data_IF_484449402376
#
_entry.id   IF_484449402376
#
_cell.length_a   1.000
_cell.length_b   1.000
_cell.length_c   1.000
_cell.angle_alpha   90.00
_cell.angle_beta   90.00
_cell.angle_gamma   90.00
#
_symmetry.space_group_name_H-M   'P 1'
#
loop_
_entity.id
_entity.type
_entity.pdbx_description
1 polymer ?
#
# COMPACT_ATOMS: atom_id res chain seq x y z
N UNK A 1 -1.09 26.68 23.27
CA UNK A 1 -0.19 25.35 23.18
C UNK A 1 -1.44 24.85 22.52
N UNK A 2 -0.92 23.82 21.26
CA UNK A 2 -1.44 22.74 20.49
C UNK A 2 -2.02 22.09 21.17
N UNK A 3 -2.88 21.41 21.04
CA UNK A 3 -3.66 20.00 21.68
C UNK A 3 -2.81 18.54 21.50
N UNK A 4 -2.89 18.05 22.28
CA UNK A 4 -2.25 16.74 21.48
C UNK A 4 -2.90 15.80 20.25
N UNK A 5 -4.50 16.01 20.93
CA UNK A 5 -5.23 15.29 19.63
C UNK A 5 -4.57 16.42 18.32
N UNK A 6 -4.64 17.75 18.35
CA UNK A 6 -4.59 18.50 17.18
C UNK A 6 -3.29 18.15 16.30
N UNK A 7 -2.34 17.64 17.58
CA UNK A 7 -0.65 17.41 16.91
C UNK A 7 -0.88 15.89 16.24
N UNK A 8 -1.44 15.26 16.98
CA UNK A 8 -2.28 13.25 16.39
C UNK A 8 -2.34 13.61 14.81
N UNK A 9 -3.49 14.48 14.25
CA UNK A 9 -3.78 14.84 13.02
C UNK A 9 -3.37 15.05 12.45
N UNK A 10 -2.54 16.20 12.98
CA UNK A 10 -1.70 17.00 11.38
C UNK A 10 -0.46 15.37 11.12
N UNK A 11 0.50 14.86 12.31
CA UNK A 11 1.14 13.83 11.78
C UNK A 11 0.52 12.81 11.33
N UNK A 12 -0.80 12.29 11.23
CA UNK A 12 -1.48 11.81 10.67
C UNK A 12 -1.43 11.83 9.45
N UNK A 13 -2.45 12.96 8.68
CA UNK A 13 -2.61 13.44 7.70
C UNK A 13 -1.19 13.86 6.64
N UNK A 14 0.15 14.21 7.75
CA UNK A 14 1.43 14.21 6.69
C UNK A 14 2.31 12.65 6.00
N UNK A 15 1.51 11.92 7.23
CA UNK A 15 2.07 10.42 7.31
C UNK A 15 1.57 9.76 5.92
N UNK A 16 0.00 10.31 5.97
CA UNK A 16 -1.54 9.96 4.84
C UNK A 16 -0.16 10.17 3.44
N UNK A 17 -0.17 11.63 3.38
CA UNK A 17 0.59 11.85 2.04
C UNK A 17 1.63 11.48 1.49
N UNK A 18 2.80 11.03 2.38
CA UNK A 18 4.36 10.42 2.25
C UNK A 18 3.91 9.08 1.90
N UNK A 19 2.88 8.24 3.04
CA UNK A 19 2.58 6.93 2.59
C UNK A 19 2.62 6.83 1.18
N UNK A 20 0.98 7.52 0.77
CA UNK A 20 0.49 7.34 -0.69
C UNK A 20 1.80 7.61 -1.58
N UNK A 21 2.70 8.87 -1.65
CA UNK A 21 3.84 8.35 -2.39
C UNK A 21 4.50 7.32 -2.52
N UNK A 22 4.76 6.83 -1.16
CA UNK A 22 5.37 5.43 -1.27
C UNK A 22 4.92 4.38 -1.91
N UNK A 23 3.51 3.91 -1.47
CA UNK A 23 2.67 3.39 -2.18
C UNK A 23 2.72 3.39 -4.16
N UNK A 24 2.94 4.76 -4.20
CA UNK A 24 3.52 4.69 -5.91
C UNK A 24 4.48 4.67 -6.76
N UNK A 25 5.70 4.82 -5.55
CA UNK A 25 7.03 4.28 -6.05
C UNK A 25 7.31 3.23 -6.83
N UNK A 26 6.31 1.73 -6.90
CA UNK A 26 6.65 0.46 -8.17
C UNK A 26 5.94 0.77 -9.02
N UNK A 27 5.25 2.31 -9.64
CA UNK A 27 4.55 2.83 -10.77
C UNK A 27 5.39 2.58 -11.90
N UNK A 28 6.68 2.92 -11.76
CA UNK A 28 7.30 3.07 -12.91
C UNK A 28 7.81 1.66 -13.61
N UNK A 29 8.12 0.92 -12.48
CA UNK A 29 8.20 -0.83 -12.46
C UNK A 29 6.76 -1.56 -13.22
N UNK A 30 6.21 -1.04 -12.48
CA UNK A 30 4.98 -2.30 -13.18
C UNK A 30 4.52 -1.52 -14.78
N UNK A 31 4.66 -0.43 -14.80
CA UNK A 31 4.90 -0.06 -16.26
C UNK A 31 5.79 -0.69 -17.40
N UNK A 32 6.74 -0.68 -16.80
CA UNK A 32 7.59 -1.69 -17.48
C UNK A 32 7.35 -2.89 -17.50
N UNK A 33 6.64 -3.57 -16.64
CA UNK A 33 6.88 -4.98 -17.08
C UNK A 33 4.99 -5.34 -17.72
N UNK A 34 4.25 -4.17 -18.29
CA UNK A 34 3.59 -3.88 -18.70
C UNK A 34 3.98 -4.09 -20.08
N UNK A 35 4.95 -2.91 -20.27
CA UNK A 35 5.24 -2.73 -21.56
C UNK A 35 6.37 -3.94 -22.00
N UNK A 36 7.05 -4.48 -21.47
CA UNK A 36 7.60 -5.48 -21.91
C UNK A 36 6.73 -7.15 -21.98
N UNK A 37 5.84 -6.35 -21.45
CA UNK A 37 4.88 -8.18 -21.32
C UNK A 37 5.57 -9.26 -20.58
N UNK A 38 6.39 -8.76 -19.63
CA UNK A 38 7.43 -10.07 -19.12
C UNK A 38 7.82 -9.28 -17.68
N UNK A 39 7.55 -9.84 -16.36
CA UNK A 39 7.98 -9.32 -15.19
C UNK A 39 9.59 -9.05 -14.97
N UNK A 40 10.61 -9.60 -16.57
CA UNK A 40 11.96 -10.13 -16.45
C UNK A 40 11.87 -10.53 -14.96
N UNK A 41 13.38 -9.82 -14.05
CA UNK A 41 14.24 -10.29 -13.08
C UNK A 41 13.28 -9.65 -11.70
N UNK A 42 11.99 -8.77 -12.16
CA UNK A 42 11.65 -8.34 -11.14
C UNK A 42 11.15 -9.80 -9.73
N UNK A 43 10.87 -9.26 -8.68
CA UNK A 43 10.12 -10.00 -7.70
C UNK A 43 8.81 -9.64 -7.18
N UNK A 44 7.61 -10.45 -6.82
CA UNK A 44 6.77 -10.24 -5.98
C UNK A 44 6.70 -10.41 -4.72
N UNK A 45 7.34 -10.64 -3.77
CA UNK A 45 7.86 -10.50 -2.31
C UNK A 45 7.13 -9.07 -2.03
N UNK A 46 7.93 -8.12 -2.68
CA UNK A 46 7.62 -6.75 -1.63
C UNK A 46 6.39 -6.50 -2.06
N UNK A 47 5.43 -6.54 -3.21
CA UNK A 47 4.25 -6.43 -3.33
C UNK A 47 3.08 -7.31 -2.48
N UNK A 48 3.87 -8.55 -2.13
CA UNK A 48 2.84 -9.77 -1.36
C UNK A 48 2.97 -9.63 0.17
N UNK A 49 4.15 -9.17 0.58
CA UNK A 49 4.43 -8.25 2.28
C UNK A 49 3.75 -6.99 2.57
N UNK A 50 3.90 -6.37 1.82
CA UNK A 50 3.21 -4.59 1.93
C UNK A 50 1.69 -4.90 1.88
N UNK A 51 1.47 -6.28 1.04
CA UNK A 51 -0.44 -5.82 1.09
C UNK A 51 -0.55 -6.91 2.63
N UNK A 52 -0.38 -7.63 2.97
CA UNK A 52 -0.29 -8.31 4.12
C UNK A 52 -0.03 -7.50 5.19
N UNK A 53 1.00 -6.72 5.49
CA UNK A 53 1.19 -5.31 6.40
C UNK A 53 -0.14 -4.55 6.38
N UNK A 54 -0.62 -4.19 5.03
CA UNK A 54 -1.68 -3.11 5.17
C UNK A 54 -2.73 -4.25 5.55
N UNK A 55 -3.35 -5.38 5.60
CA UNK A 55 -4.14 -6.12 5.80
C UNK A 55 -4.34 -6.13 7.55
N UNK A 56 -2.89 -6.18 8.01
CA UNK A 56 -2.80 -6.38 9.35
C UNK A 56 -3.46 -4.67 10.18
N UNK A 57 -2.40 -3.51 9.51
CA UNK A 57 -3.46 -2.42 9.84
C UNK A 57 -4.58 -2.14 9.71
N UNK A 58 -5.09 -2.59 8.53
CA UNK A 58 -6.61 -2.31 8.47
C UNK A 58 -7.65 -2.80 9.63
N UNK A 59 -6.80 -4.25 9.71
CA UNK A 59 -7.66 -4.67 10.87
C UNK A 59 -7.33 -4.54 12.32
N UNK A 60 -6.15 -4.03 12.69
CA UNK A 60 -5.80 -2.99 13.96
C UNK A 60 -6.50 -1.42 13.52
N UNK A 61 -6.69 -1.16 12.77
CA UNK A 61 -7.33 0.41 12.78
C UNK A 61 -8.90 -0.03 13.08
N UNK A 62 -9.68 -1.46 13.14
CA UNK A 62 -10.99 -1.30 13.53
C UNK A 62 -11.38 -1.15 15.10
N UNK A 63 -12.01 -0.26 14.98
CA UNK A 63 -13.10 0.64 16.32
C UNK A 63 -12.85 -0.87 17.76
N UNK A 64 -13.13 -1.40 17.42
CA UNK A 64 -13.04 -2.56 17.96
C UNK A 64 -11.77 -3.31 18.80
N UNK A 65 -10.87 -3.30 17.86
CA UNK A 65 -9.14 -3.38 18.14
C UNK A 65 -8.85 -2.23 18.60
N UNK A 66 -8.68 -0.88 18.08
CA UNK A 66 -8.17 -0.10 17.90
C UNK A 66 -9.30 1.32 17.76
N UNK A 67 -9.51 2.40 18.60
CA UNK A 67 -10.63 3.26 18.54
C UNK A 67 -9.85 4.29 17.67
N UNK A 68 -10.45 5.06 17.07
CA UNK A 68 -9.58 6.13 17.07
C UNK A 68 -8.73 6.47 15.75
N UNK A 69 -8.44 5.22 15.08
CA UNK A 69 -7.47 4.89 14.09
C UNK A 69 -8.02 5.34 12.62
N UNK A 70 -8.29 6.10 12.58
CA UNK A 70 -9.21 6.18 11.00
C UNK A 70 -8.37 6.72 9.86
N UNK A 71 -7.37 7.32 10.76
CA UNK A 71 -6.19 8.10 9.27
C UNK A 71 -5.29 6.46 9.41
N UNK A 72 -4.81 5.73 10.20
CA UNK A 72 -4.31 4.77 9.99
C UNK A 72 -5.11 3.72 8.77
N UNK A 73 -6.40 3.69 8.94
CA UNK A 73 -7.77 2.54 8.32
C UNK A 73 -7.62 3.23 6.53
N UNK A 74 -7.45 4.72 6.51
CA UNK A 74 -7.51 4.83 5.03
C UNK A 74 -6.50 4.56 4.55
N UNK A 75 -5.26 4.86 5.23
CA UNK A 75 -3.90 4.75 4.13
C UNK A 75 -3.72 3.12 3.88
N UNK A 76 -3.94 2.80 4.55
CA UNK A 76 -3.70 0.81 4.81
C UNK A 76 -4.65 0.28 3.90
N UNK A 77 -5.65 1.06 3.86
CA UNK A 77 -6.95 0.48 2.72
C UNK A 77 -6.57 0.59 1.45
N UNK A 78 -6.38 2.24 1.44
CA UNK A 78 -5.48 2.57 -0.01
C UNK A 78 -4.32 1.47 -0.31
N UNK A 79 -3.50 1.87 0.61
CA UNK A 79 -2.19 0.24 0.31
C UNK A 79 -2.63 -0.78 -0.25
N UNK A 80 -3.67 -1.38 0.36
CA UNK A 80 -4.13 -2.70 -0.03
C UNK A 80 -5.00 -2.41 -1.18
N UNK A 81 -5.71 -1.86 -1.68
CA UNK A 81 -5.94 -1.60 -3.50
C UNK A 81 -4.96 -1.17 -4.20
N UNK A 82 -4.00 -0.31 -4.11
CA UNK A 82 -2.75 -0.51 -5.18
C UNK A 82 -1.25 -1.58 -4.83
N UNK A 83 -1.27 -1.97 -3.75
CA UNK A 83 -0.74 -3.50 -3.75
C UNK A 83 -1.45 -4.52 -4.83
N UNK A 84 -2.27 -4.66 -4.27
CA UNK A 84 -3.82 -5.93 -4.96
C UNK A 84 -3.37 -5.44 -6.25
N UNK A 85 -3.29 -4.52 -7.17
CA UNK A 85 -3.25 -3.93 -8.16
C UNK A 85 -2.19 -4.31 -8.93
N UNK A 86 -0.90 -4.41 -8.10
CA UNK A 86 0.60 -4.80 -9.00
C UNK A 86 0.79 -5.46 -8.52
N UNK A 87 0.01 -7.07 -7.48
CA UNK A 87 0.26 -8.59 -7.46
C UNK A 87 -0.56 -8.84 -8.98
N UNK A 88 -1.83 -8.37 -8.92
CA UNK A 88 -2.96 -8.62 -10.22
C UNK A 88 -1.98 -8.63 -11.31
N UNK A 89 -1.70 -7.31 -11.32
CA UNK A 89 -0.74 -7.40 -12.97
C UNK A 89 1.00 -8.35 -12.78
N UNK A 90 1.56 -8.26 -11.95
CA UNK A 90 2.40 -9.33 -11.79
C UNK A 90 2.45 -11.03 -12.37
N UNK A 91 1.08 -11.38 -11.63
CA UNK A 91 0.38 -12.46 -12.23
C UNK A 91 0.15 -12.49 -13.17
N UNK A 92 -0.42 -11.56 -13.95
CA UNK A 92 -1.02 -11.43 -15.09
C UNK A 92 -0.07 -11.73 -16.56
N UNK A 93 1.55 -11.27 -16.19
CA UNK A 93 2.71 -11.35 -17.06
C UNK A 93 3.54 -11.95 -16.27
N UNK A 94 3.44 -12.84 -15.26
CA UNK A 94 4.30 -13.87 -14.72
C UNK A 94 3.71 -15.14 -15.40
N UNK A 95 2.87 -15.64 -15.80
CA UNK A 95 2.31 -16.47 -16.78
C UNK A 95 2.17 -16.75 -17.64
N UNK A 96 3.15 -15.42 -19.10
CA UNK A 96 3.32 -14.97 -20.24
C UNK A 96 4.88 -16.15 -20.25
N UNK A 97 5.68 -16.52 -19.56
CA UNK A 97 6.85 -16.86 -19.85
C UNK A 97 6.91 -18.57 -19.61
N UNK A 98 5.98 -19.44 -19.92
CA UNK A 98 5.92 -20.97 -19.78
C UNK A 98 6.67 -21.48 -21.36
#
# INVERSE_FOLDING_TARGET
MVSADAARNIVGIIGNVISFGLFLSPTPTLCRICKAKDVEEFKPDPYLTTLLNCMLWVFYSLPIVHPNSILVATINGIGLVIEGAYLIIFLIYSTNNN
#
